data_IF_322908193257
#
_entry.id   IF_322908193257
#
_cell.length_a   1.000
_cell.length_b   1.000
_cell.length_c   1.000
_cell.angle_alpha   90.00
_cell.angle_beta   90.00
_cell.angle_gamma   90.00
#
_symmetry.space_group_name_H-M   'P 1'
#
loop_
_entity.id
_entity.type
_entity.pdbx_description
1 polymer ?
#
# COMPACT_ATOMS: atom_id res chain seq x y z
N UNK A 1 11.10 4.88 7.49
CA UNK A 1 11.66 3.21 7.20
C UNK A 1 12.76 2.57 7.20
N UNK A 2 13.81 2.85 7.69
CA UNK A 2 15.25 2.67 7.68
C UNK A 2 15.52 1.39 6.82
N UNK A 3 14.83 0.26 7.73
CA UNK A 3 15.35 -1.29 7.65
C UNK A 3 14.76 -1.20 5.44
N UNK A 4 13.65 -1.17 5.26
CA UNK A 4 13.41 -1.00 4.01
C UNK A 4 13.91 -0.48 3.14
N UNK A 5 14.14 0.55 3.32
CA UNK A 5 15.15 1.84 2.57
C UNK A 5 16.62 1.18 2.59
N UNK A 6 17.47 0.80 3.30
CA UNK A 6 19.07 -0.28 3.84
C UNK A 6 18.53 -1.41 2.81
N UNK A 7 17.43 -2.21 2.43
CA UNK A 7 17.10 -3.53 1.80
C UNK A 7 17.08 -2.81 0.29
N UNK A 8 16.65 -2.31 -0.11
CA UNK A 8 16.03 -1.41 -1.38
C UNK A 8 17.00 -0.98 -1.84
N UNK A 9 18.51 -0.14 -1.14
CA UNK A 9 19.06 0.12 -1.55
C UNK A 9 20.11 -0.57 -1.85
N UNK A 10 20.61 -2.00 -1.42
CA UNK A 10 21.77 -3.01 -1.61
C UNK A 10 21.92 -2.97 -3.30
N UNK A 11 23.08 -2.82 -3.47
CA UNK A 11 23.59 -3.24 -5.28
C UNK A 11 23.31 -4.28 -5.53
N UNK A 12 22.91 -5.69 -5.04
CA UNK A 12 22.25 -6.89 -5.12
C UNK A 12 20.87 -6.33 -5.60
N UNK A 13 19.90 -5.62 -5.10
CA UNK A 13 18.62 -5.09 -5.63
C UNK A 13 19.03 -3.98 -6.92
N UNK A 14 19.69 -3.34 -6.90
CA UNK A 14 19.55 -1.86 -7.65
C UNK A 14 20.39 -2.76 -9.33
N UNK A 15 21.15 -3.91 -9.07
CA UNK A 15 21.61 -4.60 -10.27
C UNK A 15 20.22 -5.00 -11.04
N UNK A 16 19.35 -5.61 -10.06
CA UNK A 16 18.19 -6.78 -10.83
C UNK A 16 16.51 -5.87 -11.54
N UNK A 17 16.61 -4.49 -10.20
CA UNK A 17 15.92 -3.76 -10.18
C UNK A 17 15.76 -1.96 -11.41
N UNK A 18 15.21 -1.14 -11.72
CA UNK A 18 15.40 -0.40 -11.85
C UNK A 18 15.03 0.47 -11.25
N UNK A 19 15.93 1.59 -11.54
CA UNK A 19 16.18 3.18 -9.90
C UNK A 19 14.88 3.93 -9.92
N UNK A 20 14.06 3.80 -11.10
CA UNK A 20 12.68 3.74 -10.85
C UNK A 20 11.56 3.62 -10.25
N UNK A 21 11.71 2.05 -10.42
CA UNK A 21 10.74 1.07 -9.79
C UNK A 21 11.22 0.94 -8.37
N UNK A 22 12.64 0.82 -7.96
CA UNK A 22 13.35 0.84 -6.42
C UNK A 22 12.23 2.54 -5.93
N UNK A 23 12.33 3.74 -6.69
CA UNK A 23 12.16 4.54 -6.11
C UNK A 23 10.63 4.68 -5.60
N UNK A 24 10.06 4.91 -6.87
CA UNK A 24 8.18 4.29 -6.91
C UNK A 24 7.88 3.63 -5.57
N UNK A 25 8.69 2.41 -5.15
CA UNK A 25 8.55 1.32 -4.29
C UNK A 25 8.62 1.82 -2.89
N UNK A 26 9.76 2.67 -3.00
CA UNK A 26 9.94 3.28 -1.70
C UNK A 26 8.99 4.36 -1.33
N UNK A 27 8.98 5.46 -2.03
CA UNK A 27 8.00 6.18 -1.93
C UNK A 27 6.12 6.08 -1.45
N UNK A 28 5.83 4.91 -2.14
CA UNK A 28 4.82 4.00 -2.11
C UNK A 28 4.52 3.82 -0.33
N UNK A 29 5.21 3.33 0.54
CA UNK A 29 5.24 3.13 1.59
C UNK A 29 4.65 3.91 2.92
N UNK A 30 3.82 3.54 3.46
CA UNK A 30 3.66 3.95 5.12
C UNK A 30 3.59 3.78 6.32
N UNK A 31 4.71 3.23 7.18
CA UNK A 31 4.58 2.66 8.04
C UNK A 31 4.53 0.75 7.30
N UNK A 32 3.96 0.04 7.52
CA UNK A 32 3.43 -1.12 7.16
C UNK A 32 2.32 -1.34 5.68
N UNK A 33 1.77 -0.08 5.15
CA UNK A 33 1.38 -0.30 4.24
C UNK A 33 1.99 -0.03 2.76
N UNK A 34 2.16 -0.30 1.96
CA UNK A 34 2.22 -0.07 0.44
C UNK A 34 1.16 0.51 -0.43
N UNK A 35 1.07 1.75 -1.05
CA UNK A 35 -0.14 2.48 -1.83
C UNK A 35 0.74 3.11 -2.73
N UNK A 36 -0.13 2.94 -4.24
CA UNK A 36 0.76 2.90 -5.66
C UNK A 36 -0.48 3.60 -6.66
N UNK A 37 -0.51 4.18 -7.59
CA UNK A 37 -1.22 4.32 -8.43
C UNK A 37 0.12 4.22 -9.65
N UNK A 38 -0.75 2.99 -10.76
CA UNK A 38 -0.12 2.51 -11.98
C UNK A 38 -1.52 3.05 -13.30
N UNK A 39 -0.38 2.67 -14.17
CA UNK A 39 -1.13 3.69 -15.47
C UNK A 39 -2.16 2.77 -15.76
N UNK A 40 -1.93 0.90 -15.73
CA UNK A 40 -2.70 0.17 -16.50
C UNK A 40 -2.62 -1.21 -15.61
N UNK A 41 -3.60 -1.95 -16.21
CA UNK A 41 -3.58 -3.47 -16.21
C UNK A 41 -1.85 -3.99 -16.09
N UNK A 42 -1.40 -3.70 -17.02
CA UNK A 42 -0.30 -4.47 -17.17
C UNK A 42 0.80 -4.45 -15.93
N UNK A 43 1.28 -2.55 -15.82
CA UNK A 43 2.00 -2.23 -15.00
C UNK A 43 1.13 -2.53 -13.68
N UNK A 44 0.24 -2.80 -13.44
CA UNK A 44 -0.20 -3.02 -11.97
C UNK A 44 0.21 -4.90 -11.80
N UNK A 45 -0.29 -5.73 -12.88
CA UNK A 45 0.50 -7.23 -12.52
C UNK A 45 1.84 -6.95 -12.52
N UNK A 46 2.92 -6.22 -13.19
CA UNK A 46 3.96 -6.24 -13.04
C UNK A 46 5.03 -5.82 -11.55
N UNK A 47 4.37 -4.73 -11.03
CA UNK A 47 4.57 -3.78 -9.76
C UNK A 47 4.30 -4.76 -9.14
N UNK A 48 2.63 -5.75 -8.78
CA UNK A 48 2.46 -6.26 -7.58
C UNK A 48 3.72 -7.49 -7.70
N UNK A 49 4.12 -8.56 -8.40
CA UNK A 49 4.39 -9.19 -8.81
C UNK A 49 5.94 -8.68 -8.31
N UNK A 50 7.19 -7.71 -8.53
CA UNK A 50 8.43 -7.26 -8.50
C UNK A 50 8.27 -6.51 -7.02
N UNK A 51 7.15 -6.02 -6.42
CA UNK A 51 7.49 -5.31 -5.29
C UNK A 51 7.11 -6.68 -4.18
N UNK A 52 6.36 -7.55 -4.50
CA UNK A 52 6.11 -8.72 -3.45
C UNK A 52 7.94 -9.55 -3.49
N UNK A 53 8.06 -9.96 -4.61
CA UNK A 53 9.43 -10.38 -4.69
C UNK A 53 10.43 -9.75 -3.83
N UNK A 54 10.58 -8.73 -4.25
CA UNK A 54 12.14 -7.94 -3.87
C UNK A 54 11.72 -7.52 -2.68
N UNK A 55 10.80 -7.46 -2.10
CA UNK A 55 10.43 -7.51 -0.40
C UNK A 55 10.69 -8.65 0.52
N UNK A 56 10.27 -9.55 0.05
CA UNK A 56 10.51 -11.05 0.23
C UNK A 56 11.82 -11.48 0.65
N UNK A 57 12.66 -10.71 -0.25
CA UNK A 57 14.11 -11.45 -0.85
C UNK A 57 14.45 -10.54 0.68
N UNK A 58 14.52 -9.72 1.29
CA UNK A 58 14.21 -8.86 2.53
C UNK A 58 13.65 -9.28 3.80
N UNK A 59 12.77 -10.28 3.69
CA UNK A 59 12.39 -11.17 4.75
C UNK A 59 10.92 -10.18 5.11
N UNK A 60 10.26 -9.48 4.16
CA UNK A 60 9.25 -8.28 4.42
C UNK A 60 8.26 -9.18 3.51
N UNK A 61 7.07 -9.37 4.20
CA UNK A 61 6.10 -10.07 3.63
C UNK A 61 5.24 -9.29 3.35
N UNK A 62 4.96 -8.65 1.68
CA UNK A 62 3.99 -7.84 1.03
C UNK A 62 3.02 -8.04 0.76
N UNK A 63 1.94 -8.29 1.24
CA UNK A 63 0.36 -9.30 0.53
C UNK A 63 -0.77 -8.48 0.87
N UNK A 64 -1.83 -9.11 0.81
CA UNK A 64 -2.96 -8.21 0.89
C UNK A 64 -3.40 -7.39 -0.06
N UNK A 65 -2.59 -7.58 -1.23
CA UNK A 65 -3.03 -6.73 -2.81
C UNK A 65 -4.15 -6.27 -2.99
N UNK A 66 -4.79 -5.35 -2.99
CA UNK A 66 -6.12 -4.21 -3.50
C UNK A 66 -5.96 -3.88 -4.79
N UNK A 67 -6.92 -3.12 -5.35
CA UNK A 67 -6.79 -2.80 -6.79
C UNK A 67 -8.36 -2.08 -7.26
N UNK A 68 -8.37 -0.42 -7.94
CA UNK A 68 -9.55 -0.28 -8.55
C UNK A 68 -9.85 -1.15 -9.64
N UNK A 69 -8.62 -1.35 -10.21
CA UNK A 69 -8.90 -2.51 -11.98
C UNK A 69 -9.88 -3.18 -11.62
N UNK A 70 -9.40 -4.13 -10.30
CA UNK A 70 -10.06 -6.03 -10.53
C UNK A 70 -10.76 -5.79 -9.34
N UNK A 71 -11.92 -6.24 -9.95
CA UNK A 71 -13.64 -6.26 -9.31
C UNK A 71 -13.35 -7.42 -8.46
N UNK A 72 -13.54 -6.66 -7.06
CA UNK A 72 -13.63 -7.52 -6.25
C UNK A 72 -15.28 -7.98 -5.41
N UNK A 73 -14.87 -8.78 -4.54
CA UNK A 73 -16.77 -9.18 -4.16
C UNK A 73 -16.92 -7.88 -2.70
N UNK A 74 -15.88 -7.21 -2.08
CA UNK A 74 -16.30 -6.22 -1.68
C UNK A 74 -15.60 -4.90 -2.14
N UNK A 75 -17.07 -3.98 -2.75
CA UNK A 75 -16.54 -2.67 -3.65
C UNK A 75 -15.47 -1.72 -2.84
N UNK A 76 -15.76 -2.28 -1.18
CA UNK A 76 -14.67 -1.11 -0.49
C UNK A 76 -13.63 -1.48 0.62
N UNK A 77 -12.80 -0.99 0.76
CA UNK A 77 -11.73 -1.56 1.91
C UNK A 77 -10.75 -0.19 2.42
N UNK A 78 -10.36 -0.53 3.59
CA UNK A 78 -9.69 0.35 4.49
C UNK A 78 -8.18 0.34 3.87
N UNK A 79 -7.73 1.79 3.77
CA UNK A 79 -6.56 1.98 3.58
C UNK A 79 -6.22 3.56 4.21
N UNK A 80 -5.12 3.23 4.91
CA UNK A 80 -4.17 4.09 6.57
C UNK A 80 -5.38 4.83 6.93
N UNK A 81 -6.56 3.76 7.11
CA UNK A 81 -7.91 4.61 8.60
C UNK A 81 -8.98 5.35 7.97
N UNK A 82 -8.62 5.20 6.04
CA UNK A 82 -9.56 5.75 5.51
C UNK A 82 -10.36 4.72 4.83
N UNK A 83 -11.86 5.33 4.03
CA UNK A 83 -12.58 4.01 3.75
C UNK A 83 -12.26 4.39 2.31
N UNK A 84 -11.89 3.34 0.97
CA UNK A 84 -11.40 3.01 -0.09
C UNK A 84 -12.95 2.42 -0.69
N UNK A 85 -13.34 3.47 -1.81
CA UNK A 85 -14.72 2.66 -2.76
C UNK A 85 -13.48 2.46 -3.83
N UNK A 86 -13.32 0.98 -4.27
CA UNK A 86 -12.77 0.45 -5.71
C UNK A 86 -13.24 0.65 -6.46
N UNK A 87 -14.39 1.04 -6.88
CA UNK A 87 -15.69 1.71 -8.10
C UNK A 87 -15.22 2.61 -8.81
N UNK A 88 -15.66 3.77 -8.04
CA UNK A 88 -15.36 4.95 -7.99
C UNK A 88 -14.39 5.95 -7.68
N UNK A 89 -12.81 4.96 -7.31
CA UNK A 89 -11.23 5.46 -6.88
C UNK A 89 -11.66 6.54 -6.42
N UNK A 90 -12.20 6.19 -5.27
CA UNK A 90 -12.33 7.63 -4.20
C UNK A 90 -12.33 6.94 -2.52
N UNK A 91 -11.42 8.08 -1.81
CA UNK A 91 -11.54 8.00 -0.58
C UNK A 91 -12.52 8.87 0.17
N UNK A 92 -12.87 8.09 1.60
CA UNK A 92 -13.59 8.80 2.49
C UNK A 92 -13.19 8.22 3.79
N UNK A 93 -14.06 9.28 4.50
CA UNK A 93 -13.63 9.51 6.10
C UNK A 93 -14.65 8.51 6.80
N UNK A 94 -14.19 7.50 7.72
CA UNK A 94 -15.02 6.86 8.53
C UNK A 94 -15.38 7.81 9.68
N UNK A 95 -16.72 8.03 9.33
CA UNK A 95 -17.56 9.02 9.98
C UNK A 95 -17.73 8.12 11.54
N UNK A 96 -17.84 7.22 11.65
CA UNK A 96 -18.39 6.65 13.40
C UNK A 96 -16.58 6.14 14.11
N UNK A 97 -15.73 5.74 13.25
CA UNK A 97 -14.27 6.37 13.79
C UNK A 97 -13.72 7.75 13.94
N UNK A 98 -14.82 8.54 13.42
CA UNK A 98 -14.64 10.04 14.45
C UNK A 98 -15.49 10.64 15.73
N UNK A 99 -16.33 9.36 15.93
CA UNK A 99 -17.49 9.76 16.93
C UNK A 99 -16.44 9.43 18.29
N UNK A 100 -16.32 10.75 18.82
CA UNK A 100 -15.12 11.05 20.20
C UNK A 100 -16.24 10.05 20.96
N UNK A 101 -15.39 9.57 22.50
CA UNK A 101 -15.35 9.13 23.56
C UNK A 101 -16.21 10.31 24.62
N UNK A 102 -17.47 10.67 24.27
CA UNK A 102 -18.25 12.06 25.19
C UNK A 102 -18.08 10.75 26.61
N UNK A 103 -17.00 10.25 27.45
CA UNK A 103 -16.81 10.19 28.52
C UNK A 103 -17.53 10.96 29.70
N UNK A 104 -18.73 10.11 30.11
CA UNK A 104 -19.82 10.86 30.83
C UNK A 104 -18.83 11.64 32.15
N UNK A 105 -18.85 12.86 32.52
CA UNK A 105 -18.07 13.05 33.64
C UNK A 105 -19.70 12.92 34.39
N UNK A 106 -19.27 11.57 35.74
CA UNK A 106 -19.73 11.28 36.73
C UNK A 106 -19.91 12.40 37.76
N UNK A 107 -21.07 12.37 37.66
CA UNK A 107 -21.38 13.57 38.99
C UNK A 107 -21.48 12.93 40.20
#
# INVERSE_FOLDING_TARGET
MAVINYHLLKESVKERYSEEFLKKLQDSFYVDNCVTSVQNNAELRIFVESATNVMKEGMFDLRGWESSAIPSESTTSLVLGLIWDKNSDTLEIDSESLKFDEKEKDN
#
